data_IF_672541572122
#
_entry.id   IF_672541572122
#
_cell.length_a   1.000
_cell.length_b   1.000
_cell.length_c   1.000
_cell.angle_alpha   90.00
_cell.angle_beta   90.00
_cell.angle_gamma   90.00
#
_symmetry.space_group_name_H-M   'P 1'
#
loop_
_entity.id
_entity.type
_entity.pdbx_description
1 polymer ?
#
# COMPACT_ATOMS: atom_id res chain seq x y z
N UNK A 1 -16.84 15.27 15.15
CA UNK A 1 -17.23 14.12 15.17
C UNK A 1 -16.56 12.93 14.41
N UNK A 2 -17.04 13.44 12.85
CA UNK A 2 -16.51 12.56 11.64
C UNK A 2 -15.00 12.75 11.34
N UNK A 3 -14.33 13.82 11.79
CA UNK A 3 -12.89 14.07 11.79
C UNK A 3 -12.28 12.92 12.53
N UNK A 4 -12.30 12.99 13.82
CA UNK A 4 -11.73 12.57 15.03
C UNK A 4 -12.24 11.21 14.82
N UNK A 5 -13.22 10.55 14.07
CA UNK A 5 -13.51 8.96 13.98
C UNK A 5 -12.29 8.42 12.82
N UNK A 6 -12.31 9.13 11.68
CA UNK A 6 -11.18 8.79 10.47
C UNK A 6 -10.18 9.17 11.24
N UNK A 7 -9.15 10.04 11.83
CA UNK A 7 -7.70 10.13 12.37
C UNK A 7 -8.00 8.57 13.67
N UNK A 8 -9.09 7.86 14.30
CA UNK A 8 -8.81 7.01 15.37
C UNK A 8 -8.83 5.90 13.76
N UNK A 9 -9.27 6.02 12.92
CA UNK A 9 -9.72 5.11 11.87
C UNK A 9 -7.90 4.72 11.39
N UNK A 10 -7.76 5.60 10.60
CA UNK A 10 -6.49 5.58 10.45
C UNK A 10 -5.28 5.36 11.31
N UNK A 11 -5.31 5.60 12.62
CA UNK A 11 -4.12 5.41 13.38
C UNK A 11 -4.29 3.79 13.87
N UNK A 12 -5.59 3.50 13.86
CA UNK A 12 -5.42 1.69 14.39
C UNK A 12 -5.37 1.17 12.76
N UNK A 13 -5.85 1.21 11.73
CA UNK A 13 -5.16 1.17 10.47
C UNK A 13 -3.65 0.35 10.41
N UNK A 14 -2.86 1.85 10.95
CA UNK A 14 -1.53 1.77 10.83
C UNK A 14 -0.94 1.00 11.68
N UNK A 15 -1.43 0.70 12.89
CA UNK A 15 -1.18 0.24 14.27
C UNK A 15 -1.41 -1.67 13.64
N UNK A 16 -2.66 -1.87 12.92
CA UNK A 16 -3.05 -3.04 12.42
C UNK A 16 -1.69 -3.50 11.32
N UNK A 17 -1.50 -2.66 10.21
CA UNK A 17 -0.88 -2.79 9.65
C UNK A 17 0.86 -3.14 9.97
N UNK A 18 1.26 -2.22 10.76
CA UNK A 18 2.48 -2.82 11.32
C UNK A 18 2.65 -3.94 11.94
N UNK A 19 1.74 -4.16 12.48
CA UNK A 19 1.72 -5.98 13.01
C UNK A 19 2.25 -6.59 11.78
N UNK A 20 1.50 -6.98 11.05
CA UNK A 20 1.42 -7.66 9.69
C UNK A 20 2.94 -7.15 9.05
N UNK A 21 3.68 -6.00 9.12
CA UNK A 21 4.99 -5.53 8.66
C UNK A 21 6.12 -6.52 9.91
N UNK A 22 5.95 -6.11 11.05
CA UNK A 22 6.66 -6.92 11.71
C UNK A 22 6.86 -8.54 11.77
N UNK A 23 5.84 -9.03 11.66
CA UNK A 23 5.78 -10.37 11.29
C UNK A 23 6.71 -10.47 9.53
N UNK A 24 6.09 -9.37 8.96
CA UNK A 24 6.79 -9.72 7.51
C UNK A 24 8.75 -9.48 7.68
N UNK A 25 9.25 -8.48 8.50
CA UNK A 25 10.28 -8.21 9.04
C UNK A 25 10.96 -9.92 9.61
N UNK A 26 10.33 -10.65 10.44
CA UNK A 26 10.44 -11.78 11.07
C UNK A 26 10.92 -13.02 10.20
N UNK A 27 10.00 -12.64 9.30
CA UNK A 27 10.19 -13.74 8.08
C UNK A 27 11.25 -13.56 7.66
N UNK A 28 11.90 -12.48 7.21
CA UNK A 28 12.81 -12.09 5.91
C UNK A 28 14.08 -12.24 7.11
N UNK A 29 13.97 -12.31 8.20
CA UNK A 29 15.30 -12.30 9.18
C UNK A 29 15.21 -13.81 9.47
N UNK A 30 14.58 -14.47 9.59
CA UNK A 30 14.87 -16.19 10.12
C UNK A 30 15.02 -16.67 8.43
N UNK A 31 14.49 -16.34 6.93
CA UNK A 31 15.10 -16.51 5.96
C UNK A 31 16.57 -16.59 5.52
N UNK A 32 16.69 -15.32 6.16
CA UNK A 32 17.97 -14.77 5.93
C UNK A 32 18.97 -15.64 7.24
N UNK A 33 18.74 -16.14 7.78
CA UNK A 33 19.30 -17.21 8.66
C UNK A 33 19.42 -18.65 8.40
N UNK A 34 18.07 -18.88 7.85
CA UNK A 34 18.24 -20.38 7.03
C UNK A 34 18.83 -20.00 5.78
N UNK A 35 19.27 -19.19 5.32
CA UNK A 35 20.48 -18.97 3.88
C UNK A 35 21.50 -19.45 4.56
N UNK A 36 21.68 -18.75 5.84
CA UNK A 36 23.35 -18.73 6.03
C UNK A 36 23.67 -19.68 6.71
N UNK A 37 22.84 -20.45 7.09
CA UNK A 37 22.79 -22.19 7.83
C UNK A 37 23.26 -22.80 6.78
N UNK A 38 22.48 -22.52 5.48
CA UNK A 38 22.37 -23.46 4.01
C UNK A 38 23.36 -23.50 3.57
N UNK A 39 24.42 -22.22 3.51
CA UNK A 39 25.14 -21.38 2.79
C UNK A 39 26.37 -22.67 3.37
N UNK A 40 26.37 -22.20 4.79
CA UNK A 40 27.86 -23.08 5.31
C UNK A 40 27.52 -24.84 5.59
N UNK A 41 25.95 -25.13 5.07
CA UNK A 41 26.02 -27.19 5.16
C UNK A 41 26.98 -27.32 3.82
N UNK A 42 26.76 -26.50 2.75
CA UNK A 42 27.33 -26.05 1.18
C UNK A 42 28.61 -26.17 0.87
N UNK A 43 29.32 -25.19 1.89
CA UNK A 43 30.49 -24.80 1.69
C UNK A 43 31.23 -25.89 2.81
N UNK A 44 30.60 -26.55 3.43
CA UNK A 44 31.77 -28.07 3.99
C UNK A 44 31.99 -29.32 3.82
N UNK A 45 30.74 -29.14 2.00
CA UNK A 45 30.99 -30.24 1.33
C UNK A 45 32.13 -30.40 0.65
N UNK A 46 32.89 -31.67 0.79
CA UNK A 46 34.47 -31.80 0.39
C UNK A 46 34.45 -32.02 -1.45
N UNK A 47 33.85 -31.61 -2.53
CA UNK A 47 33.33 -31.89 -3.71
C UNK A 47 32.53 -30.31 -3.75
N UNK A 48 33.37 -29.22 -4.14
CA UNK A 48 32.93 -28.07 -4.54
C UNK A 48 32.99 -28.42 -6.14
N UNK A 49 32.12 -27.27 -6.74
CA UNK A 49 31.89 -27.61 -8.27
C UNK A 49 30.92 -29.05 -8.68
N UNK A 50 29.66 -28.89 -8.99
CA UNK A 50 28.81 -29.34 -9.91
C UNK A 50 27.49 -28.78 -9.94
N UNK A 51 26.76 -27.86 -10.16
CA UNK A 51 25.59 -27.84 -10.84
C UNK A 51 24.11 -28.27 -10.84
N UNK A 52 24.03 -29.13 -10.29
CA UNK A 52 22.66 -30.07 -9.87
C UNK A 52 21.63 -30.43 -8.98
N UNK A 53 22.11 -28.85 -7.74
CA UNK A 53 21.36 -28.78 -6.29
C UNK A 53 20.11 -28.14 -6.62
N UNK A 54 18.94 -28.59 -6.69
CA UNK A 54 17.95 -27.42 -6.56
C UNK A 54 17.82 -26.17 -5.90
N UNK A 55 17.53 -25.28 -6.44
CA UNK A 55 17.36 -24.07 -5.37
C UNK A 55 16.75 -24.64 -4.30
N UNK A 56 16.78 -23.81 -3.05
CA UNK A 56 16.08 -24.13 -1.61
C UNK A 56 14.62 -23.61 -1.67
N UNK A 57 13.70 -23.88 -2.37
CA UNK A 57 12.95 -23.21 -2.93
C UNK A 57 11.69 -22.58 -1.75
N UNK A 58 11.78 -23.78 -0.41
CA UNK A 58 11.34 -23.17 0.46
C UNK A 58 11.73 -22.24 0.97
N UNK A 59 13.15 -21.69 1.12
CA UNK A 59 13.81 -20.49 1.82
C UNK A 59 13.31 -19.20 0.88
N UNK A 60 13.31 -19.63 -0.38
CA UNK A 60 13.11 -18.47 -1.42
C UNK A 60 11.30 -18.04 -0.95
N UNK A 61 10.58 -18.71 -1.50
CA UNK A 61 8.96 -18.87 -1.23
C UNK A 61 8.62 -17.88 0.60
N UNK A 62 9.26 -18.44 1.53
CA UNK A 62 9.22 -18.16 2.72
C UNK A 62 10.13 -16.44 2.92
N UNK A 63 10.58 -16.14 2.21
CA UNK A 63 11.92 -14.69 1.63
C UNK A 63 10.29 -13.84 1.52
N UNK A 64 10.19 -14.25 0.12
CA UNK A 64 9.32 -13.71 -0.77
C UNK A 64 7.51 -13.37 -0.30
N UNK A 65 7.44 -14.30 0.37
CA UNK A 65 6.26 -13.96 1.55
C UNK A 65 6.06 -12.87 2.36
N UNK A 66 7.51 -12.99 3.54
CA UNK A 66 7.81 -12.10 3.91
C UNK A 66 8.11 -10.58 3.48
N UNK A 67 8.40 -10.67 2.25
CA UNK A 67 8.81 -9.33 1.23
C UNK A 67 7.46 -9.06 0.91
N UNK A 68 6.54 -9.51 0.97
CA UNK A 68 5.05 -9.48 0.47
C UNK A 68 4.71 -8.73 1.50
N UNK A 69 4.25 -8.91 2.68
CA UNK A 69 3.92 -8.66 3.80
C UNK A 69 4.68 -7.04 4.24
N UNK A 70 5.73 -6.75 4.07
CA UNK A 70 6.16 -5.54 4.09
C UNK A 70 6.11 -4.80 2.96
N UNK A 71 5.57 -4.76 1.58
CA UNK A 71 5.14 -4.30 0.58
C UNK A 71 3.35 -4.20 0.92
N UNK A 72 2.83 -5.20 1.45
CA UNK A 72 1.22 -4.83 1.71
C UNK A 72 1.26 -3.26 3.47
N UNK A 73 2.10 -3.67 4.01
CA UNK A 73 2.22 -3.14 5.17
C UNK A 73 2.97 -1.26 4.65
N UNK A 74 3.58 -1.14 3.86
CA UNK A 74 3.95 0.27 3.23
C UNK A 74 2.77 0.62 2.64
N UNK A 75 2.02 -0.24 1.34
CA UNK A 75 1.06 0.57 0.72
C UNK A 75 -0.25 0.89 2.15
N UNK A 76 0.06 -0.16 3.04
CA UNK A 76 -1.01 0.07 4.12
C UNK A 76 -0.92 1.77 5.40
N UNK A 77 0.41 1.95 5.27
CA UNK A 77 0.53 3.16 5.98
C UNK A 77 0.25 4.08 5.08
N UNK A 78 0.52 4.23 3.52
CA UNK A 78 0.89 5.28 2.18
C UNK A 78 -1.43 5.22 2.40
N UNK A 79 -1.75 4.04 2.71
CA UNK A 79 -3.31 4.34 2.58
C UNK A 79 -3.89 4.91 3.29
N UNK A 80 -3.27 4.50 4.71
CA UNK A 80 -4.34 5.46 5.83
C UNK A 80 -3.75 7.13 5.63
N UNK A 81 -2.40 7.61 5.27
CA UNK A 81 -2.45 8.84 5.17
C UNK A 81 -2.89 9.64 3.68
N UNK A 82 -2.42 9.27 2.70
CA UNK A 82 -3.10 9.68 1.69
C UNK A 82 -4.17 9.89 1.39
N UNK A 83 -5.38 8.81 1.68
CA UNK A 83 -7.07 8.70 1.53
C UNK A 83 -6.81 8.84 0.01
N UNK A 84 -5.94 8.42 -0.77
CA UNK A 84 -6.23 8.69 -2.42
C UNK A 84 -6.85 7.38 -2.98
N UNK A 85 -7.53 7.54 -3.82
CA UNK A 85 -8.67 5.99 -4.11
C UNK A 85 -7.65 5.22 -4.90
N UNK A 86 -6.40 5.56 -5.30
CA UNK A 86 -5.76 4.26 -6.23
C UNK A 86 -4.64 3.48 -4.84
N UNK A 87 -4.37 4.23 -4.44
CA UNK A 87 -3.28 3.50 -3.13
C UNK A 87 -4.34 2.98 -2.39
N UNK A 88 -5.34 2.93 -1.69
CA UNK A 88 -6.82 2.56 -0.80
C UNK A 88 -6.77 1.27 -1.94
N UNK A 89 -7.02 1.22 -3.33
CA UNK A 89 -7.57 -0.21 -3.70
C UNK A 89 -6.30 -0.79 -4.18
N UNK A 90 -5.15 -0.31 -4.18
CA UNK A 90 -4.08 -1.41 -4.26
C UNK A 90 -4.18 -1.96 -3.07
N UNK A 91 -3.71 -1.17 -2.18
CA UNK A 91 -3.83 -2.20 -0.69
C UNK A 91 -5.33 -3.05 -0.15
N UNK A 92 -6.17 -2.58 -0.77
CA UNK A 92 -7.20 -3.92 -0.29
C UNK A 92 -6.95 -4.81 -1.50
N UNK A 93 -7.08 -4.68 -2.61
CA UNK A 93 -6.49 -5.48 -3.79
C UNK A 93 -5.24 -7.01 -3.20
N UNK A 94 -4.32 -6.30 -2.66
CA UNK A 94 -3.02 -7.02 -1.56
C UNK A 94 -4.19 -7.56 -0.70
N UNK A 95 -4.40 -7.03 -0.08
CA UNK A 95 -5.18 -7.61 1.19
C UNK A 95 -6.07 -8.60 0.99
N UNK A 96 -7.00 -8.67 -0.03
CA UNK A 96 -8.00 -9.57 -0.95
C UNK A 96 -7.35 -10.90 -1.02
N UNK A 97 -5.91 -9.80 -1.85
CA UNK A 97 -4.83 -11.68 -2.56
C UNK A 97 -4.22 -12.61 -1.67
N UNK A 98 -3.84 -11.84 -0.31
CA UNK A 98 -3.66 -13.05 0.69
C UNK A 98 -4.59 -13.13 1.36
N UNK A 99 -5.74 -12.92 1.57
CA UNK A 99 -7.09 -13.65 2.25
C UNK A 99 -7.71 -15.08 0.80
N UNK A 100 -7.40 -14.77 -0.07
CA UNK A 100 -7.45 -15.81 -1.32
C UNK A 100 -6.47 -16.84 -1.38
N UNK A 101 -4.86 -16.08 -1.21
CA UNK A 101 -3.96 -16.99 -0.83
C UNK A 101 -4.50 -18.34 0.23
N UNK A 102 -4.32 -17.70 1.79
CA UNK A 102 -4.75 -18.47 2.56
C UNK A 102 -5.79 -19.30 2.85
N UNK A 103 -7.30 -18.69 2.19
CA UNK A 103 -8.16 -19.79 2.05
C UNK A 103 -7.64 -21.15 0.45
N UNK A 104 -7.30 -20.56 -0.35
CA UNK A 104 -6.57 -21.74 -1.16
C UNK A 104 -5.64 -22.48 -0.39
N UNK A 105 -4.51 -22.18 0.14
CA UNK A 105 -3.72 -22.80 1.55
C UNK A 105 -4.49 -24.05 2.01
N UNK A 106 -5.13 -23.23 2.68
CA UNK A 106 -6.64 -24.42 4.12
C UNK A 106 -7.10 -25.16 3.17
N UNK A 107 -7.98 -25.01 1.61
CA UNK A 107 -8.77 -25.96 1.14
C UNK A 107 -7.55 -26.58 0.78
N UNK A 108 -6.61 -26.94 0.07
CA UNK A 108 -5.86 -27.71 -0.50
C UNK A 108 -5.72 -28.35 0.85
N UNK A 109 -5.06 -28.13 2.03
CA UNK A 109 -4.55 -29.12 2.98
C UNK A 109 -5.46 -29.86 3.64
N UNK A 110 -7.20 -29.31 3.42
CA UNK A 110 -8.24 -29.90 4.26
C UNK A 110 -8.59 -31.03 3.00
N UNK A 111 -8.54 -30.80 1.74
CA UNK A 111 -9.52 -32.05 0.68
C UNK A 111 -8.06 -32.65 0.24
N UNK A 112 -7.22 -32.22 0.09
CA UNK A 112 -6.13 -33.16 -0.28
C UNK A 112 -5.34 -33.90 0.76
N UNK A 113 -5.69 -35.35 1.12
CA UNK A 113 -5.14 -35.37 2.06
C UNK A 113 -3.36 -36.13 1.90
N UNK A 114 -2.88 -36.38 0.56
CA UNK A 114 -1.85 -36.58 0.09
C UNK A 114 -1.02 -34.61 -0.21
N UNK A 115 -1.31 -33.57 0.22
CA UNK A 115 -0.74 -32.38 -0.44
C UNK A 115 0.39 -32.40 0.03
N UNK A 116 1.21 -33.19 1.02
CA UNK A 116 2.44 -32.94 1.39
C UNK A 116 3.25 -33.92 -0.13
N UNK A 117 2.98 -34.28 -0.79
CA UNK A 117 3.46 -34.84 -2.45
C UNK A 117 3.25 -34.47 -3.44
N UNK A 118 2.64 -33.39 -3.16
CA UNK A 118 2.96 -32.20 -4.50
C UNK A 118 3.87 -31.17 -4.48
N UNK A 119 4.79 -31.33 -3.50
CA UNK A 119 5.43 -30.28 -3.12
C UNK A 119 7.08 -30.83 -3.28
N UNK A 120 7.97 -30.10 -3.96
CA UNK A 120 9.17 -30.87 -4.67
C UNK A 120 10.20 -30.75 -3.60
N UNK A 121 11.21 -32.17 -3.01
CA UNK A 121 11.71 -31.92 -2.33
C UNK A 121 12.81 -31.10 -1.83
N UNK A 122 13.11 -30.48 -0.63
CA UNK A 122 13.73 -29.52 -0.42
C UNK A 122 15.12 -29.59 0.05
N UNK A 123 16.39 -29.34 -0.59
CA UNK A 123 17.57 -30.10 -0.17
C UNK A 123 17.83 -29.58 0.96
N UNK A 124 17.36 -28.31 1.56
CA UNK A 124 17.59 -27.78 2.74
C UNK A 124 17.37 -28.32 4.05
N UNK A 125 15.91 -29.22 3.91
CA UNK A 125 15.38 -29.60 4.70
C UNK A 125 14.39 -28.75 5.70
N UNK A 126 14.70 -27.53 5.30
CA UNK A 126 13.97 -25.98 5.93
C UNK A 126 12.49 -26.50 5.73
N UNK A 127 11.64 -26.97 5.05
CA UNK A 127 10.75 -27.82 4.52
C UNK A 127 10.08 -28.66 5.94
N UNK A 128 10.94 -29.79 5.73
CA UNK A 128 10.45 -30.93 6.76
C UNK A 128 10.86 -30.32 8.13
N UNK A 129 11.36 -29.47 8.46
CA UNK A 129 11.64 -28.70 10.42
C UNK A 129 10.64 -27.76 10.29
N UNK A 130 10.01 -26.66 9.32
CA UNK A 130 8.88 -26.30 9.86
C UNK A 130 7.68 -27.24 9.53
N UNK A 131 6.81 -28.45 8.54
CA UNK A 131 5.67 -28.93 9.30
C UNK A 131 6.40 -29.78 10.04
N UNK A 132 7.32 -30.16 10.80
CA UNK A 132 7.46 -30.36 11.98
C UNK A 132 7.24 -29.85 13.27
N UNK A 133 7.47 -28.39 13.41
CA UNK A 133 6.88 -27.35 13.83
C UNK A 133 5.61 -27.22 13.92
N UNK A 134 4.91 -27.14 12.73
CA UNK A 134 3.54 -27.30 13.24
C UNK A 134 2.84 -28.29 13.80
N UNK A 135 3.45 -29.78 13.57
CA UNK A 135 2.54 -30.72 14.00
C UNK A 135 3.03 -30.72 15.51
N UNK A 136 4.14 -30.26 15.79
CA UNK A 136 4.23 -30.02 16.95
C UNK A 136 3.82 -29.11 18.33
N UNK A 137 3.22 -27.87 17.57
CA UNK A 137 1.89 -26.95 17.71
C UNK A 137 1.00 -26.53 17.07
N UNK A 138 0.17 -27.74 16.77
CA UNK A 138 -1.15 -27.65 15.72
C UNK A 138 -1.79 -26.49 16.41
N UNK A 139 -1.97 -26.43 17.73
CA UNK A 139 -2.70 -25.45 18.26
C UNK A 139 -2.52 -24.33 18.08
N UNK A 140 -1.36 -24.11 18.81
CA UNK A 140 -0.65 -22.95 18.75
C UNK A 140 -0.50 -22.31 17.32
N UNK A 141 -0.51 -23.07 16.34
CA UNK A 141 -0.32 -22.80 14.64
C UNK A 141 -1.63 -22.40 14.30
N UNK A 142 -2.40 -23.13 14.48
CA UNK A 142 -4.21 -22.56 14.39
C UNK A 142 -4.53 -21.25 14.39
N UNK A 143 -4.65 -21.20 16.04
CA UNK A 143 -4.94 -19.83 16.52
C UNK A 143 -4.08 -18.72 16.45
N UNK A 144 -2.90 -18.64 15.75
CA UNK A 144 -2.23 -17.87 14.75
C UNK A 144 -2.42 -17.68 13.75
N UNK A 145 -3.14 -18.75 12.47
CA UNK A 145 -3.59 -18.52 11.42
C UNK A 145 -5.03 -17.68 12.02
N UNK A 146 -6.02 -18.13 12.18
CA UNK A 146 -7.17 -17.43 13.00
C UNK A 146 -6.95 -15.73 13.44
N UNK A 147 -5.75 -15.53 13.90
CA UNK A 147 -5.53 -14.53 14.36
C UNK A 147 -4.86 -13.74 13.56
N UNK A 148 -4.19 -14.26 12.35
CA UNK A 148 -3.95 -13.51 10.90
C UNK A 148 -4.67 -13.14 10.07
N UNK A 149 -5.64 -13.93 9.55
CA UNK A 149 -6.99 -14.01 9.04
C UNK A 149 -7.89 -12.90 9.54
N UNK A 150 -8.01 -12.60 10.43
CA UNK A 150 -8.84 -11.76 11.78
C UNK A 150 -7.89 -10.09 11.31
N UNK A 151 -6.76 -10.28 11.42
CA UNK A 151 -6.01 -9.20 11.13
C UNK A 151 -6.02 -8.46 9.82
N UNK A 152 -6.16 -9.31 9.02
CA UNK A 152 -6.46 -9.06 7.47
C UNK A 152 -7.75 -8.80 7.14
N UNK A 153 -8.80 -9.31 8.27
CA UNK A 153 -10.26 -8.61 7.56
C UNK A 153 -10.44 -7.62 8.41
N UNK A 154 -10.12 -7.38 9.64
CA UNK A 154 -10.12 -5.57 9.67
C UNK A 154 -9.47 -5.11 9.76
N UNK A 155 -8.62 -5.22 8.77
CA UNK A 155 -7.70 -4.60 7.77
C UNK A 155 -8.75 -3.97 6.65
N UNK A 156 -8.82 -4.79 6.38
CA UNK A 156 -9.55 -4.83 4.92
C UNK A 156 -11.37 -3.64 5.05
N UNK A 157 -12.00 -4.04 6.50
CA UNK A 157 -13.02 -3.30 7.06
C UNK A 157 -12.68 -1.77 7.51
N UNK A 158 -11.48 -1.35 7.95
CA UNK A 158 -11.12 -0.46 8.12
C UNK A 158 -10.67 0.28 7.20
N UNK A 159 -9.99 -0.10 6.32
CA UNK A 159 -9.86 0.54 4.61
C UNK A 159 -11.09 0.90 4.21
N UNK A 160 -12.01 0.08 4.15
CA UNK A 160 -13.37 -0.01 3.36
C UNK A 160 -14.56 0.88 4.38
N UNK A 161 -14.22 1.57 5.62
CA UNK A 161 -14.84 2.77 6.15
C UNK A 161 -13.72 3.19 5.58
N UNK A 162 -12.85 3.78 6.14
CA UNK A 162 -11.58 5.10 5.12
C UNK A 162 -12.45 5.40 3.95
N UNK A 163 -12.43 4.36 3.20
CA UNK A 163 -13.10 4.52 1.72
C UNK A 163 -14.51 5.52 1.61
N UNK A 164 -15.19 4.88 2.57
CA UNK A 164 -16.49 5.61 2.67
C UNK A 164 -16.81 7.09 3.56
N UNK A 165 -16.28 7.43 4.31
CA UNK A 165 -15.96 8.42 4.94
C UNK A 165 -15.65 9.87 4.02
N UNK A 166 -14.77 8.97 2.74
CA UNK A 166 -14.74 10.16 1.55
C UNK A 166 -13.52 10.86 1.81
N UNK A 167 -12.50 11.69 0.29
CA UNK A 167 -11.53 12.62 0.73
C UNK A 167 -11.87 13.58 1.81
N UNK A 168 -10.20 14.07 2.30
CA UNK A 168 -10.96 15.22 3.39
C UNK A 168 -10.99 16.75 2.46
N UNK A 169 -11.96 17.23 2.90
CA UNK A 169 -12.11 18.60 2.35
C UNK A 169 -11.17 19.85 2.78
N UNK A 170 -9.91 19.20 2.99
CA UNK A 170 -8.70 19.76 3.55
C UNK A 170 -8.02 20.89 2.06
N UNK A 171 -8.51 21.57 1.49
CA UNK A 171 -7.83 22.98 0.45
C UNK A 171 -8.93 24.20 0.86
N UNK A 172 -8.58 24.46 2.32
CA UNK A 172 -9.01 25.74 2.57
C UNK A 172 -7.92 26.39 4.16
N UNK A 173 -7.18 26.70 3.76
CA UNK A 173 -5.96 27.30 4.30
C UNK A 173 -5.13 28.10 3.64
N UNK A 174 -5.02 29.33 3.34
CA UNK A 174 -4.48 30.60 2.92
C UNK A 174 -2.83 30.38 3.54
N UNK A 175 -2.69 29.62 2.41
CA UNK A 175 -1.00 30.07 2.36
C UNK A 175 -1.36 30.68 0.78
N UNK A 176 -0.99 31.99 1.03
CA UNK A 176 -0.66 32.92 -0.32
C UNK A 176 0.64 32.56 -0.28
N UNK A 177 0.71 31.56 -1.31
CA UNK A 177 2.50 31.59 -2.06
C UNK A 177 1.94 32.18 -3.66
N UNK A 178 2.50 33.55 -3.50
CA UNK A 178 2.01 33.94 -5.26
C UNK A 178 2.50 33.07 -6.07
N UNK A 179 1.29 33.10 -7.39
CA UNK A 179 1.97 32.10 -7.78
C UNK A 179 2.86 32.79 -8.94
N UNK A 180 4.15 32.09 -8.58
CA UNK A 180 5.42 32.55 -9.98
C UNK A 180 5.43 32.00 -11.01
N UNK A 181 4.04 32.09 -11.71
CA UNK A 181 4.01 31.78 -12.64
C UNK A 181 4.71 33.47 -13.37
N UNK A 182 5.52 33.26 -14.32
CA UNK A 182 6.24 34.59 -15.08
C UNK A 182 5.12 34.32 -16.48
N UNK A 183 4.84 35.52 -16.14
CA UNK A 183 4.08 35.93 -17.67
C UNK A 183 4.44 35.95 -19.04
N UNK A 184 5.27 35.05 -19.59
CA UNK A 184 5.80 34.61 -20.81
C UNK A 184 4.53 34.98 -22.24
N UNK A 185 4.26 35.77 -22.18
CA UNK A 185 3.72 36.70 -23.30
C UNK A 185 2.32 37.62 -22.87
N UNK A 186 2.74 38.73 -22.53
CA UNK A 186 1.68 39.80 -22.83
C UNK A 186 2.62 41.26 -23.02
N UNK A 187 3.20 41.21 -24.15
CA UNK A 187 3.31 42.41 -25.08
C UNK A 187 2.57 42.55 -26.07
N UNK A 188 1.45 43.15 -26.01
CA UNK A 188 0.70 43.72 -26.98
C UNK A 188 0.14 45.36 -26.38
N UNK A 189 0.46 46.35 -27.12
CA UNK A 189 1.22 47.61 -26.88
C UNK A 189 -0.72 48.08 -26.95
N UNK A 190 -0.95 49.42 -25.99
CA UNK A 190 -2.71 49.64 -26.02
C UNK A 190 -2.50 50.36 -27.35
N UNK A 191 -3.70 50.21 -28.11
CA UNK A 191 -4.02 51.41 -29.56
C UNK A 191 -4.25 52.41 -28.50
N UNK A 192 -3.96 53.66 -28.66
CA UNK A 192 -4.12 54.73 -29.04
C UNK A 192 -5.27 55.13 -29.20
N UNK A 193 -6.24 56.23 -28.75
CA UNK A 193 -7.52 56.81 -29.10
C UNK A 193 -7.26 57.59 -30.48
N UNK A 194 -7.58 57.63 -31.16
CA UNK A 194 -7.47 58.38 -32.54
C UNK A 194 -8.49 59.43 -32.45
N UNK A 195 -8.56 60.64 -31.73
CA UNK A 195 -10.02 61.41 -31.93
C UNK A 195 -9.49 61.90 -33.47
N UNK A 196 -10.55 61.88 -34.09
CA UNK A 196 -10.91 62.62 -35.51
C UNK A 196 -11.90 64.08 -34.68
N UNK A 197 -11.40 65.38 -35.00
CA UNK A 197 -11.85 66.15 -34.58
C UNK A 197 -12.73 67.35 -36.05
N UNK A 198 -14.39 66.98 -35.84
CA UNK A 198 -14.82 68.21 -36.63
C UNK A 198 -16.16 67.87 -36.46
N UNK A 199 -16.92 68.61 -35.52
CA UNK A 199 -18.32 69.61 -35.89
C UNK A 199 -19.12 70.45 -34.91
N UNK A 200 -18.75 71.66 -35.04
CA UNK A 200 -19.43 72.44 -33.91
C UNK A 200 -20.34 72.67 -34.34
N UNK A 201 -21.59 72.66 -33.76
CA UNK A 201 -23.19 72.93 -34.01
C UNK A 201 -23.98 73.18 -32.30
N UNK A 202 -24.20 73.95 -31.30
CA UNK A 202 -24.39 75.34 -31.68
C UNK A 202 -24.67 75.28 -30.40
N UNK A 203 -24.40 77.09 -29.61
CA UNK A 203 -24.52 77.59 -28.21
C UNK A 203 -25.88 77.72 -28.47
N UNK A 204 -26.31 78.08 -27.04
CA UNK A 204 -27.36 78.66 -26.13
C UNK A 204 -28.63 77.69 -25.77
N UNK A 205 -29.37 77.60 -24.61
CA UNK A 205 -29.29 78.39 -23.46
C UNK A 205 -30.70 78.62 -23.06
N UNK A 206 -30.90 78.57 -21.51
CA UNK A 206 -32.05 79.21 -20.53
C UNK A 206 -32.63 77.90 -20.32
N UNK A 207 -32.83 77.49 -18.87
CA UNK A 207 -34.43 77.39 -18.04
C UNK A 207 -35.71 77.51 -18.53
N UNK A 208 -36.49 76.72 -18.28
CA UNK A 208 -38.00 77.10 -17.24
C UNK A 208 -38.91 76.11 -16.95
N UNK A 209 -39.27 75.74 -15.73
CA UNK A 209 -40.42 75.41 -15.10
C UNK A 209 -41.40 74.21 -15.70
N UNK A 210 -41.47 73.65 -14.98
CA UNK A 210 -43.10 73.08 -14.27
C UNK A 210 -44.25 73.00 -15.02
N UNK A 211 -44.96 72.07 -15.89
CA UNK A 211 -45.87 71.63 -15.23
C UNK A 211 -46.13 71.14 -14.88
#
# INVERSE_FOLDING_TARGET
MVRVLRSCIQSILKLVNSVIGMAGLAMILYSAWMIRVWQRKMGDLPFDYDSDYPPPWFIYTFLGLGAAFCVVTCLGHVAAETANGCSLYLYMVFVVLLLMLEAAVTVDVFVNQDWEKDFPMDPSGSFDQFKNFIWSNYEMCKWVGLFLVSVQGLSLLLAMILKALGPHQYYDSDDEYAPDRVPLLKNAPPQYVVVDPGYAHGNDSWNRSNR
#
